data_IF_476973133221
#
_entry.id   IF_476973133221
#
_cell.length_a   1.000
_cell.length_b   1.000
_cell.length_c   1.000
_cell.angle_alpha   90.00
_cell.angle_beta   90.00
_cell.angle_gamma   90.00
#
_symmetry.space_group_name_H-M   'P 1'
#
loop_
_entity.id
_entity.type
_entity.pdbx_description
1 polymer ?
#
# COMPACT_ATOMS: atom_id res chain seq x y z
N UNK A 1 -45.86 69.55 5.72
CA UNK A 1 -46.35 67.96 5.53
C UNK A 1 -45.48 67.43 4.42
N UNK A 2 -44.33 66.83 4.69
CA UNK A 2 -43.22 66.20 4.23
C UNK A 2 -43.80 64.69 3.33
N UNK A 3 -44.65 64.00 2.47
CA UNK A 3 -44.75 63.05 1.96
C UNK A 3 -44.10 62.22 1.83
N UNK A 4 -43.65 61.20 2.92
CA UNK A 4 -42.77 60.14 2.70
C UNK A 4 -43.21 59.44 1.55
N UNK A 5 -42.39 58.94 0.33
CA UNK A 5 -42.62 58.07 -0.59
C UNK A 5 -42.50 56.63 -0.25
N UNK A 6 -43.49 55.52 -0.15
CA UNK A 6 -43.01 54.66 0.38
C UNK A 6 -42.54 53.68 -1.27
N UNK A 7 -41.12 53.22 -0.81
CA UNK A 7 -40.46 52.58 -2.08
C UNK A 7 -41.39 51.10 -2.33
N UNK A 8 -41.94 51.23 -3.19
CA UNK A 8 -42.81 49.86 -3.79
C UNK A 8 -42.06 48.90 -4.30
N UNK A 9 -42.14 48.29 -3.17
CA UNK A 9 -40.76 47.08 -3.40
C UNK A 9 -41.61 46.30 -4.98
N UNK A 10 -40.86 46.66 -5.87
CA UNK A 10 -41.54 45.48 -7.10
C UNK A 10 -41.41 43.69 -6.65
N UNK A 11 -42.02 42.71 -6.74
CA UNK A 11 -42.24 41.77 -6.56
C UNK A 11 -40.69 40.93 -7.60
N UNK A 12 -40.20 39.88 -6.73
CA UNK A 12 -39.15 39.37 -7.80
C UNK A 12 -39.77 38.95 -8.95
N UNK A 13 -39.36 38.84 -10.43
CA UNK A 13 -39.82 38.70 -11.43
C UNK A 13 -39.96 37.23 -11.56
N UNK A 14 -41.32 36.69 -12.02
CA UNK A 14 -41.31 35.01 -12.21
C UNK A 14 -39.80 34.73 -12.74
N UNK A 15 -39.53 35.28 -13.96
CA UNK A 15 -38.36 34.62 -14.83
C UNK A 15 -36.89 34.47 -13.96
N UNK A 16 -36.74 35.38 -12.58
CA UNK A 16 -35.82 36.10 -12.06
C UNK A 16 -35.20 34.42 -11.16
N UNK A 17 -36.84 33.84 -10.35
CA UNK A 17 -37.44 32.81 -9.92
C UNK A 17 -36.95 31.73 -10.70
N UNK A 18 -37.41 32.03 -11.49
CA UNK A 18 -36.90 30.30 -12.63
C UNK A 18 -35.25 30.16 -12.70
N UNK A 19 -34.67 31.35 -13.33
CA UNK A 19 -33.31 31.30 -13.22
C UNK A 19 -32.45 30.88 -12.54
N UNK A 20 -33.02 31.25 -10.76
CA UNK A 20 -32.15 30.47 -9.80
C UNK A 20 -32.53 29.63 -9.53
N UNK A 21 -34.05 29.09 -9.50
CA UNK A 21 -34.18 27.58 -8.87
C UNK A 21 -33.84 26.57 -9.71
N UNK A 22 -33.05 27.18 -11.12
CA UNK A 22 -32.34 25.99 -12.26
C UNK A 22 -30.77 26.17 -11.97
N UNK A 23 -30.11 27.25 -11.45
CA UNK A 23 -29.22 26.86 -11.25
C UNK A 23 -29.25 26.37 -9.75
N UNK A 24 -30.08 26.29 -8.76
CA UNK A 24 -29.34 25.81 -7.61
C UNK A 24 -29.37 24.27 -7.72
N UNK A 25 -30.60 23.91 -8.13
CA UNK A 25 -30.58 22.52 -8.97
C UNK A 25 -29.42 21.62 -9.61
N UNK A 26 -28.95 22.61 -10.73
CA UNK A 26 -27.63 21.90 -11.23
C UNK A 26 -26.68 21.87 -10.65
N UNK A 27 -26.32 23.09 -9.69
CA UNK A 27 -25.28 23.51 -7.76
C UNK A 27 -25.63 21.95 -7.11
N UNK A 28 -26.64 21.67 -6.74
CA UNK A 28 -27.13 20.38 -6.17
C UNK A 28 -26.57 18.92 -7.04
N UNK A 29 -26.63 18.38 -8.34
CA UNK A 29 -26.48 18.04 -8.66
C UNK A 29 -25.07 17.51 -8.95
N UNK A 30 -24.61 18.94 -9.57
CA UNK A 30 -22.85 18.63 -9.18
C UNK A 30 -22.13 18.14 -7.87
N UNK A 31 -22.89 19.06 -6.69
CA UNK A 31 -22.48 18.53 -5.73
C UNK A 31 -22.56 17.10 -5.63
N UNK A 32 -23.93 16.16 -5.50
CA UNK A 32 -23.76 15.32 -5.44
C UNK A 32 -23.08 14.39 -6.72
N UNK A 33 -22.67 14.53 -7.66
CA UNK A 33 -21.83 14.06 -8.53
C UNK A 33 -20.22 13.76 -7.89
N UNK A 34 -19.76 15.15 -7.12
CA UNK A 34 -18.53 15.13 -7.09
C UNK A 34 -18.47 14.06 -5.44
N UNK A 35 -19.58 14.01 -4.85
CA UNK A 35 -19.59 13.04 -3.50
C UNK A 35 -19.24 12.00 -3.70
N UNK A 36 -20.42 11.73 -5.05
CA UNK A 36 -20.22 9.94 -5.32
C UNK A 36 -18.78 9.58 -6.39
N UNK A 37 -18.12 10.27 -6.83
CA UNK A 37 -16.66 10.57 -7.20
C UNK A 37 -16.05 10.37 -6.13
N UNK A 38 -16.08 11.09 -5.10
CA UNK A 38 -15.16 10.97 -4.45
C UNK A 38 -15.20 9.40 -3.40
N UNK A 39 -16.46 9.20 -3.31
CA UNK A 39 -16.56 8.03 -2.50
C UNK A 39 -16.09 7.18 -3.14
N UNK A 40 -16.28 6.81 -4.87
CA UNK A 40 -16.03 5.82 -5.40
C UNK A 40 -14.59 5.73 -5.95
N UNK A 41 -13.44 6.88 -5.65
CA UNK A 41 -12.04 6.81 -5.37
C UNK A 41 -11.75 6.44 -4.54
N UNK A 42 -12.60 6.52 -3.15
CA UNK A 42 -12.14 6.14 -1.81
C UNK A 42 -12.33 4.74 -1.54
N UNK A 43 -13.24 4.22 -2.62
CA UNK A 43 -13.63 3.02 -2.37
C UNK A 43 -12.62 1.86 -3.20
N UNK A 44 -11.45 2.17 -4.11
CA UNK A 44 -10.76 2.14 -5.09
C UNK A 44 -10.05 1.45 -4.04
N UNK A 45 -9.32 -0.20 -4.15
CA UNK A 45 -7.60 -0.47 -4.15
C UNK A 45 -6.85 0.10 -4.24
N UNK A 46 -5.71 0.63 -3.22
CA UNK A 46 -5.05 1.62 -3.05
C UNK A 46 -3.86 0.65 -4.39
N UNK A 47 -3.86 -0.41 -5.10
CA UNK A 47 -3.08 -0.51 -6.01
C UNK A 47 -3.32 -0.08 -7.42
N UNK A 48 -4.40 0.35 -7.61
CA UNK A 48 -5.08 1.10 -8.25
C UNK A 48 -5.36 2.67 -8.47
N UNK A 49 -5.44 3.33 -7.33
CA UNK A 49 -5.21 4.66 -7.19
C UNK A 49 -3.70 4.88 -7.42
N UNK A 50 -2.69 4.51 -6.60
CA UNK A 50 -1.29 5.10 -6.69
C UNK A 50 -0.65 5.10 -8.07
N UNK A 51 -0.26 5.55 -8.83
CA UNK A 51 0.89 5.54 -9.82
C UNK A 51 2.84 5.98 -9.12
N UNK A 52 2.95 4.76 -9.14
CA UNK A 52 4.18 5.66 -9.32
C UNK A 52 5.07 6.31 -10.04
N UNK A 53 5.63 7.55 -9.73
CA UNK A 53 5.51 8.73 -10.34
C UNK A 53 7.37 9.04 -9.43
N UNK A 54 8.20 8.42 -8.31
CA UNK A 54 8.67 8.35 -8.02
C UNK A 54 10.05 7.63 -9.10
N UNK A 55 11.44 8.41 -8.51
CA UNK A 55 12.03 8.19 -9.69
C UNK A 55 12.71 6.73 -8.89
N UNK A 56 12.70 6.35 -7.75
CA UNK A 56 13.01 4.69 -7.15
C UNK A 56 12.10 3.64 -7.53
N UNK A 57 10.95 3.89 -8.48
CA UNK A 57 9.76 3.32 -7.84
C UNK A 57 9.38 2.67 -7.23
N UNK A 58 9.01 3.12 -6.21
CA UNK A 58 8.90 2.68 -4.65
C UNK A 58 7.30 2.06 -4.91
N UNK A 59 6.73 2.28 -5.73
CA UNK A 59 5.29 1.49 -5.99
C UNK A 59 5.17 0.59 -7.24
N UNK A 60 6.17 0.56 -7.67
CA UNK A 60 6.35 -0.79 -9.32
C UNK A 60 6.85 -1.81 -8.76
N UNK A 61 6.66 -3.14 -9.43
CA UNK A 61 7.65 -4.12 -9.03
C UNK A 61 8.42 -4.74 -10.98
N UNK A 62 9.22 -4.68 -10.78
CA UNK A 62 10.45 -5.21 -11.79
C UNK A 62 10.09 -6.38 -13.00
N UNK A 63 10.22 -6.66 -13.99
CA UNK A 63 10.29 -7.49 -14.36
C UNK A 63 10.93 -9.06 -14.23
N UNK A 64 11.80 -9.24 -13.75
CA UNK A 64 12.23 -9.91 -12.60
C UNK A 64 11.51 -10.86 -11.80
N UNK A 65 10.83 -9.64 -10.74
CA UNK A 65 9.83 -10.06 -9.67
C UNK A 65 8.26 -10.65 -10.63
N UNK A 66 8.10 -10.14 -11.98
CA UNK A 66 7.13 -11.06 -12.09
C UNK A 66 7.57 -11.73 -12.78
N UNK A 67 8.46 -12.28 -13.32
CA UNK A 67 8.94 -13.63 -13.66
C UNK A 67 8.85 -14.91 -12.80
N UNK A 68 9.43 -14.61 -11.26
CA UNK A 68 9.65 -15.24 -10.30
C UNK A 68 8.04 -15.50 -9.74
N UNK A 69 7.52 -14.95 -9.25
CA UNK A 69 5.92 -14.58 -9.22
C UNK A 69 5.24 -14.96 -10.09
N UNK A 70 5.16 -15.22 -11.35
CA UNK A 70 4.51 -15.94 -12.15
C UNK A 70 4.69 -17.14 -12.35
N UNK A 71 5.77 -17.71 -12.21
CA UNK A 71 6.42 -19.03 -12.45
C UNK A 71 5.93 -19.75 -11.15
N UNK A 72 5.28 -19.61 -10.16
CA UNK A 72 5.07 -19.59 -8.68
C UNK A 72 3.69 -21.13 -8.68
N UNK A 73 4.09 -22.58 -8.90
CA UNK A 73 3.10 -23.60 -8.56
C UNK A 73 2.74 -23.95 -7.31
N UNK A 74 3.29 -23.49 -6.41
CA UNK A 74 2.83 -23.59 -4.92
C UNK A 74 2.41 -22.67 -4.31
N UNK A 75 1.50 -22.11 -3.32
CA UNK A 75 1.01 -21.63 -2.40
C UNK A 75 2.06 -20.56 -1.39
N UNK A 76 2.15 -19.41 -1.32
CA UNK A 76 3.01 -18.83 -0.93
C UNK A 76 2.21 -17.98 0.41
N UNK A 77 2.44 -18.36 1.69
CA UNK A 77 2.05 -16.97 2.65
C UNK A 77 3.02 -16.24 3.12
N UNK A 78 2.47 -14.88 2.97
CA UNK A 78 3.36 -13.89 3.58
C UNK A 78 2.85 -12.87 4.94
N UNK A 79 2.85 -13.77 5.82
CA UNK A 79 2.61 -13.14 6.97
C UNK A 79 3.30 -11.85 7.42
N UNK A 80 2.57 -10.37 7.24
CA UNK A 80 2.78 -9.45 7.52
C UNK A 80 2.58 -9.12 8.84
N UNK A 81 3.78 -9.03 10.35
CA UNK A 81 4.14 -8.91 11.06
C UNK A 81 3.91 -6.75 11.42
N UNK A 82 2.69 -6.68 11.90
CA UNK A 82 2.60 -5.19 12.30
C UNK A 82 1.19 -5.10 13.03
N UNK A 83 1.34 -3.92 13.91
CA UNK A 83 0.25 -3.49 15.49
C UNK A 83 -0.65 -2.62 14.57
N UNK A 84 -1.72 -2.86 14.90
CA UNK A 84 -2.59 -1.44 14.31
C UNK A 84 -2.80 -0.64 14.54
N UNK A 85 -2.29 0.34 13.08
CA UNK A 85 -2.61 1.88 13.41
C UNK A 85 -0.46 2.24 12.81
N UNK A 86 0.10 0.63 12.49
CA UNK A 86 1.77 0.62 12.79
C UNK A 86 1.82 0.39 11.28
N UNK A 87 0.79 0.40 10.34
CA UNK A 87 1.37 -0.35 9.04
C UNK A 87 1.75 0.78 8.07
N UNK A 88 2.79 0.28 7.76
CA UNK A 88 4.04 1.02 6.66
C UNK A 88 3.47 1.13 5.16
N UNK A 89 2.62 2.46 4.52
CA UNK A 89 1.78 2.60 3.22
C UNK A 89 2.32 1.80 2.14
N UNK A 90 4.24 2.17 2.14
CA UNK A 90 4.80 1.43 0.67
C UNK A 90 4.67 -0.06 0.95
N UNK A 91 5.17 -0.74 1.82
CA UNK A 91 5.27 -2.09 2.59
C UNK A 91 3.96 -2.75 2.03
N UNK A 92 2.58 -2.28 2.34
CA UNK A 92 1.14 -2.32 2.12
C UNK A 92 0.92 -2.56 0.83
N UNK A 93 0.89 -1.28 -0.39
CA UNK A 93 1.41 -1.49 -1.32
C UNK A 93 1.88 -2.54 -1.72
N UNK A 94 3.17 -2.48 -1.81
CA UNK A 94 4.22 -3.64 -2.24
C UNK A 94 3.83 -5.20 -2.34
N UNK A 95 2.93 -5.59 -0.67
CA UNK A 95 2.15 -6.70 -0.53
C UNK A 95 1.33 -6.81 -1.48
N UNK A 96 0.24 -6.00 -1.83
CA UNK A 96 -0.64 -6.22 -2.73
C UNK A 96 -0.59 -6.10 -3.71
N UNK A 97 0.46 -5.58 -4.62
CA UNK A 97 1.28 -6.10 -5.65
C UNK A 97 1.53 -7.64 -5.76
N UNK A 98 2.36 -8.43 -4.68
CA UNK A 98 2.55 -9.69 -5.04
C UNK A 98 1.28 -10.05 -4.92
N UNK A 99 0.10 -10.04 -4.42
CA UNK A 99 -1.67 -10.82 -4.53
C UNK A 99 -2.02 -10.44 -5.54
N UNK A 100 -1.76 -9.32 -6.45
CA UNK A 100 -2.23 -8.78 -7.67
C UNK A 100 -1.82 -9.81 -8.83
N UNK A 101 -0.45 -10.05 -8.70
CA UNK A 101 0.16 -11.02 -9.42
C UNK A 101 0.27 -11.97 -9.85
N UNK A 102 -0.09 -12.80 -8.25
CA UNK A 102 -0.32 -14.63 -8.53
C UNK A 102 -1.50 -14.79 -7.49
N UNK A 103 -1.95 -15.74 -8.23
CA UNK A 103 -3.16 -16.27 -7.29
C UNK A 103 -2.54 -16.99 -5.95
N UNK A 104 -1.07 -17.28 -6.20
CA UNK A 104 -0.57 -18.40 -5.32
C UNK A 104 -0.17 -17.99 -3.88
N UNK A 105 -0.26 -16.00 -4.21
CA UNK A 105 0.64 -15.47 -2.64
C UNK A 105 -0.75 -14.73 -2.25
N UNK A 106 -0.69 -15.22 -1.40
CA UNK A 106 -1.68 -14.86 -0.37
C UNK A 106 -0.76 -13.56 1.03
N UNK A 107 -1.17 -13.09 1.51
CA UNK A 107 -0.82 -11.84 2.28
C UNK A 107 -2.10 -11.58 3.90
N UNK A 108 -0.93 -12.03 5.00
CA UNK A 108 -2.03 -12.03 5.91
C UNK A 108 -0.73 -11.36 7.37
N UNK A 109 -2.21 -10.15 7.74
CA UNK A 109 -1.51 -9.60 8.93
C UNK A 109 -1.66 -10.04 10.14
N UNK A 110 -0.97 -10.24 11.20
CA UNK A 110 -0.53 -10.76 11.97
C UNK A 110 -0.27 -9.66 13.17
N UNK A 111 -1.10 -9.36 13.91
CA UNK A 111 -0.62 -8.24 14.81
C UNK A 111 -0.30 -8.99 15.88
N UNK A 112 1.15 -8.19 16.82
CA UNK A 112 1.86 -9.35 17.52
C UNK A 112 1.41 -8.99 19.12
N UNK A 113 0.32 -8.07 19.53
CA UNK A 113 -0.25 -7.80 20.33
C UNK A 113 -1.15 -8.60 20.55
N UNK A 114 -2.03 -9.16 19.85
CA UNK A 114 -2.76 -10.39 19.69
C UNK A 114 -2.33 -11.76 19.50
N UNK A 115 -1.33 -11.91 18.72
CA UNK A 115 -0.24 -13.36 18.77
C UNK A 115 0.88 -12.82 18.77
N UNK A 116 1.36 -13.17 20.03
CA UNK A 116 2.66 -12.69 20.38
C UNK A 116 3.48 -13.55 20.03
N UNK A 117 3.37 -14.83 20.34
CA UNK A 117 4.44 -15.85 20.33
C UNK A 117 4.42 -16.57 18.85
N UNK A 118 3.39 -15.87 18.17
CA UNK A 118 3.53 -16.76 16.21
C UNK A 118 4.94 -16.33 15.89
N UNK A 119 5.57 -15.10 16.01
CA UNK A 119 7.27 -15.59 15.47
C UNK A 119 8.33 -15.98 16.03
N UNK A 120 7.64 -16.65 17.26
CA UNK A 120 9.06 -17.40 17.38
C UNK A 120 8.98 -18.69 17.16
N UNK A 121 8.03 -18.87 16.75
CA UNK A 121 8.61 -20.38 15.46
C UNK A 121 9.24 -19.98 14.45
N UNK A 122 9.36 -18.99 13.88
CA UNK A 122 9.74 -18.81 12.49
C UNK A 122 11.44 -17.78 12.81
N UNK A 123 11.83 -17.29 13.85
CA UNK A 123 12.96 -16.21 13.88
C UNK A 123 12.96 -16.69 15.35
N UNK A 124 14.45 -16.10 16.43
CA UNK A 124 14.95 -15.97 17.18
C UNK A 124 15.30 -14.38 17.21
N UNK A 125 14.81 -13.48 16.29
CA UNK A 125 15.41 -12.38 16.22
C UNK A 125 14.71 -11.42 17.05
N UNK A 126 14.91 -10.46 17.07
CA UNK A 126 13.98 -9.16 17.69
C UNK A 126 12.84 -8.92 16.44
N UNK A 127 11.54 -8.67 16.77
CA UNK A 127 10.54 -8.79 15.55
C UNK A 127 10.25 -7.42 15.61
N UNK A 128 10.34 -6.10 14.22
CA UNK A 128 10.12 -4.87 14.35
C UNK A 128 8.73 -5.11 14.12
N UNK A 129 7.54 -4.12 13.92
CA UNK A 129 6.60 -4.03 13.10
C UNK A 129 7.21 -3.45 11.77
N UNK A 130 6.06 -4.17 11.19
CA UNK A 130 6.37 -4.04 9.65
C UNK A 130 7.66 -5.43 9.10
N UNK A 131 7.92 -5.91 10.08
CA UNK A 131 8.87 -7.03 9.34
C UNK A 131 7.71 -7.95 8.82
N UNK A 132 8.15 -9.19 8.39
CA UNK A 132 7.77 -10.11 7.16
C UNK A 132 8.05 -11.49 7.70
N UNK A 133 7.21 -12.90 7.33
CA UNK A 133 7.36 -14.09 7.11
C UNK A 133 6.99 -14.51 5.55
N UNK A 134 7.78 -15.15 4.53
CA UNK A 134 7.61 -15.57 3.97
C UNK A 134 7.50 -17.13 4.47
N UNK A 135 5.93 -18.28 3.95
CA UNK A 135 6.25 -19.60 3.99
C UNK A 135 5.65 -20.55 2.65
N UNK A 136 6.03 -21.12 2.03
CA UNK A 136 5.49 -22.29 1.70
C UNK A 136 5.99 -23.88 2.12
N UNK A 137 4.97 -24.31 2.06
CA UNK A 137 5.02 -25.82 3.10
C UNK A 137 5.52 -25.81 4.73
N UNK A 138 6.86 -26.19 4.43
CA UNK A 138 7.14 -26.95 5.47
C UNK A 138 8.82 -25.55 5.99
N UNK A 139 8.51 -24.59 4.74
CA UNK A 139 9.83 -23.89 4.45
C UNK A 139 9.48 -22.40 4.59
N UNK A 140 10.18 -21.57 5.73
CA UNK A 140 9.94 -20.31 5.78
C UNK A 140 11.52 -19.37 5.67
N UNK A 141 10.89 -18.39 5.63
CA UNK A 141 12.24 -17.00 5.74
C UNK A 141 11.64 -15.72 6.13
N UNK A 142 12.52 -15.25 7.72
CA UNK A 142 11.73 -13.94 8.17
C UNK A 142 12.59 -13.13 7.19
N UNK A 143 12.03 -11.81 7.31
CA UNK A 143 12.93 -10.72 6.96
C UNK A 143 12.40 -9.26 7.50
N UNK A 144 13.31 -8.88 8.19
CA UNK A 144 13.27 -7.96 9.31
C UNK A 144 12.92 -6.41 9.10
N UNK A 145 12.55 -5.80 9.47
CA UNK A 145 12.37 -4.60 9.10
C UNK A 145 13.51 -3.17 8.36
N UNK A 146 14.77 -4.20 8.73
CA UNK A 146 15.75 -3.27 8.18
C UNK A 146 16.70 -4.12 7.22
N UNK A 147 16.05 -5.07 6.73
CA UNK A 147 16.55 -6.33 5.57
C UNK A 147 15.29 -4.86 4.56
N UNK A 148 13.75 -4.56 4.77
CA UNK A 148 13.57 -3.70 3.75
C UNK A 148 13.63 -2.22 3.73
N UNK A 149 14.42 -1.58 4.70
CA UNK A 149 14.93 -0.38 4.82
C UNK A 149 16.00 0.19 5.08
N UNK A 150 17.08 -0.72 4.25
CA UNK A 150 18.88 -0.51 4.33
C UNK A 150 19.00 0.43 4.59
N UNK A 151 19.72 0.82 5.89
CA UNK A 151 20.81 2.19 6.25
C UNK A 151 21.94 2.16 5.63
N UNK A 152 22.60 2.86 5.04
CA UNK A 152 23.82 3.07 4.76
C UNK A 152 24.47 4.09 4.90
N UNK A 153 26.02 3.97 5.80
CA UNK A 153 26.73 5.00 6.59
C UNK A 153 27.05 5.93 5.53
N UNK A 154 27.14 7.02 5.06
CA UNK A 154 28.09 7.88 4.34
C UNK A 154 29.37 8.45 5.27
N UNK A 155 30.01 7.74 5.08
CA UNK A 155 31.87 8.14 5.84
C UNK A 155 31.77 9.37 5.48
N UNK A 156 31.82 9.88 4.17
CA UNK A 156 32.33 11.92 4.01
C UNK A 156 31.41 12.46 4.15
N UNK A 157 30.08 12.23 4.31
CA UNK A 157 28.88 13.12 4.85
C UNK A 157 28.48 13.28 6.27
N UNK A 158 28.82 12.14 6.84
CA UNK A 158 28.40 11.81 8.57
C UNK A 158 26.76 11.50 8.95
N UNK A 159 26.07 11.23 7.49
CA UNK A 159 25.00 10.76 7.14
C UNK A 159 24.65 9.54 7.20
N UNK A 160 23.58 9.09 7.42
CA UNK A 160 23.12 7.61 6.94
C UNK A 160 21.54 8.23 5.69
N UNK A 161 21.83 7.41 4.88
CA UNK A 161 20.96 7.58 3.53
C UNK A 161 20.43 5.93 3.68
N UNK A 162 19.19 6.02 3.59
CA UNK A 162 18.15 4.73 3.84
C UNK A 162 17.13 4.62 2.48
N UNK A 163 17.67 3.55 1.81
CA UNK A 163 17.15 2.85 0.58
C UNK A 163 15.83 1.79 0.44
N UNK A 164 15.00 1.72 0.36
CA UNK A 164 13.89 1.00 0.39
C UNK A 164 14.14 -0.71 -0.89
N UNK A 165 14.73 -1.35 -0.30
CA UNK A 165 15.10 -2.96 -0.96
C UNK A 165 13.83 -3.98 -0.94
N UNK A 166 12.59 -3.80 -0.96
CA UNK A 166 11.51 -4.56 0.19
C UNK A 166 11.15 -5.19 -1.16
N UNK A 167 11.58 -4.89 -2.47
CA UNK A 167 10.77 -5.76 -3.24
C UNK A 167 12.05 -6.72 -3.79
N UNK A 168 13.35 -6.54 -3.65
CA UNK A 168 14.56 -7.33 -3.31
C UNK A 168 14.42 -8.65 -2.09
N UNK A 169 14.27 -8.02 -1.52
CA UNK A 169 13.75 -9.08 -0.02
C UNK A 169 12.83 -9.80 0.04
N UNK A 170 12.02 -9.48 -0.72
CA UNK A 170 10.19 -10.60 -0.61
C UNK A 170 10.03 -11.65 -1.45
N UNK A 171 11.48 -11.23 -2.86
CA UNK A 171 11.34 -11.94 -4.02
C UNK A 171 12.31 -12.71 -3.94
N UNK A 172 13.47 -12.67 -3.16
CA UNK A 172 14.32 -13.05 -2.71
C UNK A 172 13.94 -14.63 -1.59
N UNK A 173 13.18 -13.85 -0.72
CA UNK A 173 12.63 -14.90 0.01
C UNK A 173 11.63 -16.24 -0.46
N UNK A 174 10.76 -15.36 -1.56
CA UNK A 174 9.35 -16.28 -2.39
C UNK A 174 10.36 -17.24 -2.60
N UNK A 175 11.50 -16.81 -3.82
CA UNK A 175 12.69 -17.95 -4.52
C UNK A 175 13.06 -19.00 -3.08
N UNK A 176 13.18 -18.81 -2.22
CA UNK A 176 14.09 -19.42 -1.23
C UNK A 176 13.05 -20.45 -0.59
N UNK A 177 12.23 -20.16 -0.71
CA UNK A 177 11.38 -20.84 0.05
C UNK A 177 10.30 -21.98 -0.80
N UNK A 178 10.23 -21.69 -2.29
CA UNK A 178 9.61 -22.22 -3.39
C UNK A 178 10.88 -23.65 -3.91
N UNK A 179 12.25 -23.22 -4.14
CA UNK A 179 13.26 -23.78 -4.41
C UNK A 179 13.29 -25.01 -3.92
N UNK A 180 13.05 -26.37 -4.82
CA UNK A 180 13.42 -27.64 -3.76
C UNK A 180 15.06 -28.07 -3.95
N UNK A 181 15.64 -27.18 -4.83
CA UNK A 181 17.15 -27.82 -4.66
C UNK A 181 17.91 -25.96 -4.10
N UNK A 182 18.46 -25.90 -3.02
CA UNK A 182 19.44 -24.55 -2.58
C UNK A 182 20.98 -24.92 -3.13
N UNK A 183 21.41 -23.84 -3.97
CA UNK A 183 22.77 -23.54 -3.95
C UNK A 183 23.85 -24.19 -3.26
N UNK A 184 24.59 -24.96 -3.70
CA UNK A 184 25.34 -25.97 -2.11
C UNK A 184 26.77 -25.24 -2.95
N UNK A 185 27.03 -24.35 -1.81
CA UNK A 185 28.77 -23.64 -1.94
C UNK A 185 30.03 -24.70 -1.41
N UNK A 186 30.22 -25.35 -2.21
CA UNK A 186 31.53 -25.73 -2.09
C UNK A 186 33.09 -25.15 -1.88
N UNK A 187 33.36 -25.23 -0.76
CA UNK A 187 35.28 -24.22 -0.70
C UNK A 187 35.84 -25.15 -1.65
N UNK A 188 36.65 -24.74 -2.29
CA UNK A 188 37.90 -25.13 -2.75
C UNK A 188 39.21 -25.18 -1.54
N UNK A 189 39.78 -26.78 -0.96
CA UNK A 189 41.12 -26.54 0.03
C UNK A 189 41.67 -25.93 -0.58
#
# INVERSE_FOLDING_TARGET
MKKMNLLKKNPPSYNAFRGGSYSLIISAVVLALLVVANVFASALPSAMTKYDISSTKLYSVTSNTKVVVNALEQDVTIYWIVQSGKEDDIIENLLSKYETLSGHIKVVKKNPDVFPTFTEQYTNETVQNNSLIVECGDRSRFIGYDDIYIQEADVYSYSYNTSFDGEGAITSAIDYVVSEELPQLYMLE
#
